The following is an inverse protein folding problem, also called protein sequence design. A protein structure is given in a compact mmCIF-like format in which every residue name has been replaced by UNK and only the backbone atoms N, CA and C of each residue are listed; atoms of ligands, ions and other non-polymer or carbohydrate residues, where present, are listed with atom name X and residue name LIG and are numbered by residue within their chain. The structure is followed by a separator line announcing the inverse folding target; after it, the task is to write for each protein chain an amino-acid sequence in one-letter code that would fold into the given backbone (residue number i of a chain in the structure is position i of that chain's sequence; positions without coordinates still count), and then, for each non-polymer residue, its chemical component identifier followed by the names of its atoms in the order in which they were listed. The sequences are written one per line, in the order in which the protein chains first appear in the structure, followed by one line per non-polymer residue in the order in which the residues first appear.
data_IF_641391871394
#
_entry.id   IF_641391871394
#
_cell.length_a   1.000
_cell.length_b   1.000
_cell.length_c   1.000
_cell.angle_alpha   90.00
_cell.angle_beta   90.00
_cell.angle_gamma   90.00
#
_symmetry.space_group_name_H-M   'P 1'
#
loop_
_entity.id
_entity.type
_entity.pdbx_description
1 polymer ?
#
# COMPACT_ATOMS: atom_id res chain seq x y z
N UNK A 1 14.11 -6.93 53.58
CA UNK A 1 13.78 -7.59 51.83
C UNK A 1 13.79 -5.81 51.58
N UNK A 2 14.82 -5.89 50.45
CA UNK A 2 14.89 -4.62 49.65
C UNK A 2 13.70 -4.03 49.12
N UNK A 3 13.09 -2.74 49.36
CA UNK A 3 11.84 -2.05 49.03
C UNK A 3 12.08 -1.48 47.81
N UNK A 4 11.25 -1.37 47.33
CA UNK A 4 10.87 -0.77 46.05
C UNK A 4 10.97 0.48 45.67
N UNK A 5 10.91 1.35 46.69
CA UNK A 5 11.73 2.82 46.98
C UNK A 5 12.79 3.32 46.05
N UNK A 6 13.50 2.41 45.27
CA UNK A 6 14.25 3.02 43.72
C UNK A 6 13.83 3.68 42.72
N UNK A 7 12.34 2.79 42.67
CA UNK A 7 11.60 3.46 41.20
C UNK A 7 10.98 4.69 41.40
N UNK A 8 11.18 5.05 42.82
CA UNK A 8 10.35 6.62 42.92
C UNK A 8 11.37 7.25 42.80
N UNK A 9 12.83 7.17 42.26
CA UNK A 9 14.01 8.01 42.40
C UNK A 9 13.75 8.67 40.60
N UNK A 10 13.98 9.77 40.48
CA UNK A 10 13.34 10.61 39.15
C UNK A 10 13.64 9.99 37.90
N UNK A 11 14.72 9.28 38.05
CA UNK A 11 15.42 8.61 36.74
C UNK A 11 14.60 7.16 36.37
N UNK A 12 13.77 6.20 37.62
CA UNK A 12 12.99 5.80 37.11
C UNK A 12 11.04 5.74 36.93
N UNK A 13 11.03 7.22 37.59
CA UNK A 13 10.13 7.89 37.25
C UNK A 13 9.98 8.33 36.01
N UNK A 14 10.61 8.86 35.25
CA UNK A 14 11.24 9.66 33.93
C UNK A 14 11.24 8.19 32.80
N UNK A 15 12.16 7.05 33.12
CA UNK A 15 11.68 5.93 32.69
C UNK A 15 10.82 5.31 32.26
N UNK A 16 10.15 4.98 33.28
CA UNK A 16 8.51 4.55 33.29
C UNK A 16 7.22 5.26 32.66
N UNK A 17 7.54 6.70 33.06
CA UNK A 17 6.86 7.69 31.63
C UNK A 17 7.26 7.45 30.80
N UNK A 18 8.57 7.28 30.19
CA UNK A 18 8.61 6.99 28.62
C UNK A 18 8.15 5.59 28.43
N UNK A 19 8.20 4.56 29.16
CA UNK A 19 7.63 3.12 28.63
C UNK A 19 6.25 3.35 28.58
N UNK A 20 5.28 4.43 29.19
CA UNK A 20 4.14 4.43 29.30
C UNK A 20 3.61 5.13 27.87
N UNK A 21 4.06 6.25 27.31
CA UNK A 21 4.22 7.02 26.56
C UNK A 21 4.62 6.26 25.00
N UNK A 22 5.78 5.27 25.05
CA UNK A 22 5.87 4.48 24.11
C UNK A 22 5.18 2.88 24.19
N UNK A 23 4.09 2.35 25.15
CA UNK A 23 3.21 1.35 24.91
C UNK A 23 1.76 2.21 24.50
N UNK A 24 1.59 3.45 25.08
CA UNK A 24 0.41 3.99 24.39
C UNK A 24 0.21 4.51 23.21
N UNK A 25 1.53 4.93 22.38
CA UNK A 25 1.72 4.81 21.21
C UNK A 25 1.75 3.73 20.49
N UNK A 26 2.38 2.57 20.54
CA UNK A 26 2.74 1.33 19.93
C UNK A 26 1.02 0.68 20.36
N UNK A 27 0.27 1.14 21.44
CA UNK A 27 -1.09 0.77 21.10
C UNK A 27 -1.89 1.11 19.91
N UNK A 28 -1.66 2.79 20.31
CA UNK A 28 -2.68 3.63 19.11
C UNK A 28 -2.03 2.96 17.64
N UNK A 29 -0.59 2.87 17.72
CA UNK A 29 -0.15 2.40 15.67
C UNK A 29 -1.19 1.18 15.51
N UNK A 30 -0.83 0.52 16.62
CA UNK A 30 -1.85 -1.17 16.79
C UNK A 30 -3.09 -1.07 16.01
N UNK A 31 -3.87 -0.11 16.78
CA UNK A 31 -5.23 0.28 16.31
C UNK A 31 -4.93 1.08 15.32
N UNK A 32 -4.78 1.76 14.54
CA UNK A 32 -4.66 2.38 13.30
C UNK A 32 -4.64 1.15 12.56
N UNK A 33 -3.58 -0.07 12.13
CA UNK A 33 -3.45 -0.66 11.49
C UNK A 33 -4.24 -1.70 11.20
N UNK A 34 -5.38 -1.98 12.46
CA UNK A 34 -6.40 -2.65 12.17
C UNK A 34 -7.51 -2.08 11.43
N UNK A 35 -7.43 -0.68 11.71
CA UNK A 35 -9.03 0.55 10.80
C UNK A 35 -8.24 -0.07 9.64
N UNK A 36 -6.77 0.21 9.13
CA UNK A 36 -6.26 0.01 7.71
C UNK A 36 -6.64 -1.07 7.30
N UNK A 37 -6.87 -2.37 7.90
CA UNK A 37 -7.21 -3.70 7.73
C UNK A 37 -8.67 -4.05 7.69
N UNK A 38 -9.52 -2.85 8.41
CA UNK A 38 -11.18 -3.22 8.22
C UNK A 38 -11.28 -1.87 6.99
N UNK A 39 -10.85 -0.76 6.62
CA UNK A 39 -11.19 -0.56 5.44
C UNK A 39 -10.80 -1.27 4.01
N UNK A 40 -9.46 -1.52 4.41
CA UNK A 40 -9.57 -2.77 3.18
C UNK A 40 -10.42 -3.68 2.63
N UNK A 41 -11.03 -4.29 3.87
CA UNK A 41 -11.89 -5.32 3.72
C UNK A 41 -13.17 -5.34 3.41
N UNK A 42 -14.06 -3.59 3.55
CA UNK A 42 -14.99 -3.06 3.08
C UNK A 42 -14.44 -2.67 1.38
N UNK A 43 -13.90 -1.96 1.23
CA UNK A 43 -13.13 -1.70 -0.43
C UNK A 43 -13.34 -2.95 -0.84
N UNK A 44 -12.47 -4.56 -0.85
CA UNK A 44 -12.45 -5.47 -1.36
C UNK A 44 -14.06 -6.51 -1.03
N UNK A 45 -15.07 -6.04 -0.29
CA UNK A 45 -15.95 -6.72 0.20
C UNK A 45 -16.97 -5.85 -1.30
N UNK A 46 -17.00 -4.31 -1.79
CA UNK A 46 -17.65 -3.76 -2.70
C UNK A 46 -17.18 -4.43 -3.83
N UNK A 47 -15.73 -4.76 -4.09
CA UNK A 47 -15.63 -5.38 -5.57
C UNK A 47 -15.70 -7.25 -5.78
N UNK A 48 -16.19 -7.50 -4.65
CA UNK A 48 -16.40 -8.74 -4.83
C UNK A 48 -17.99 -8.76 -5.14
N UNK A 49 -18.91 -8.31 -4.29
CA UNK A 49 -20.52 -7.96 -4.48
C UNK A 49 -20.72 -7.61 -5.78
N UNK A 50 -20.08 -6.48 -6.49
CA UNK A 50 -20.16 -5.92 -7.95
C UNK A 50 -19.49 -6.66 -9.32
N UNK A 51 -18.35 -8.08 -8.60
CA UNK A 51 -17.93 -8.59 -9.85
C UNK A 51 -18.91 -10.00 -10.16
N UNK A 52 -19.85 -10.27 -8.96
CA UNK A 52 -21.02 -11.35 -8.91
C UNK A 52 -21.93 -10.73 -9.81
N UNK A 53 -22.23 -9.73 -10.03
CA UNK A 53 -23.45 -9.45 -10.26
C UNK A 53 -23.74 -9.09 -11.54
N UNK A 54 -24.90 -9.65 -12.25
CA UNK A 54 -25.10 -9.42 -13.48
C UNK A 54 -24.85 -8.23 -14.10
N UNK A 55 -24.08 -8.15 -15.42
CA UNK A 55 -23.56 -6.99 -16.02
C UNK A 55 -24.90 -5.71 -16.21
N UNK A 56 -25.27 -4.61 -15.64
CA UNK A 56 -26.13 -3.74 -16.51
C UNK A 56 -25.86 -2.35 -17.31
N UNK A 57 -26.55 -2.13 -17.56
CA UNK A 57 -26.33 -1.31 -18.87
C UNK A 57 -25.64 0.50 -18.18
N UNK A 58 -25.14 0.89 -18.78
CA UNK A 58 -24.11 1.91 -18.29
C UNK A 58 -24.83 3.38 -17.93
N UNK A 59 -26.47 3.74 -18.77
CA UNK A 59 -27.02 4.72 -18.42
C UNK A 59 -28.14 4.32 -16.85
N UNK A 60 -28.01 2.76 -16.43
CA UNK A 60 -28.48 2.31 -14.84
C UNK A 60 -27.66 2.83 -13.90
N UNK A 61 -26.66 3.04 -14.14
CA UNK A 61 -25.36 2.77 -13.13
C UNK A 61 -24.66 4.06 -13.07
N UNK A 62 -24.52 4.80 -14.40
CA UNK A 62 -23.76 6.26 -14.74
C UNK A 62 -24.45 7.08 -14.86
N UNK A 63 -24.33 8.50 -14.32
CA UNK A 63 -25.14 9.86 -15.31
C UNK A 63 -24.12 10.45 -15.82
N UNK A 64 -24.73 11.67 -16.68
CA UNK A 64 -24.08 12.89 -17.29
C UNK A 64 -23.72 13.72 -16.19
N UNK A 65 -22.45 13.80 -15.85
CA UNK A 65 -21.84 14.68 -15.33
C UNK A 65 -21.86 14.44 -13.42
N UNK A 66 -22.10 13.55 -13.15
CA UNK A 66 -22.86 13.00 -12.01
C UNK A 66 -21.08 12.36 -11.09
N UNK A 67 -21.42 11.52 -10.19
CA UNK A 67 -20.21 11.26 -9.41
C UNK A 67 -20.74 9.74 -9.68
N UNK A 68 -19.65 9.07 -9.40
CA UNK A 68 -19.64 7.53 -9.45
C UNK A 68 -20.57 7.26 -7.83
N UNK A 69 -21.28 6.43 -7.38
CA UNK A 69 -21.51 5.61 -6.23
C UNK A 69 -20.21 5.20 -6.11
N UNK A 70 -19.88 5.26 -4.47
CA UNK A 70 -18.93 4.22 -3.80
C UNK A 70 -19.37 3.00 -3.80
N UNK A 71 -20.71 2.72 -4.01
CA UNK A 71 -20.95 1.16 -3.66
C UNK A 71 -21.14 0.50 -5.14
N UNK A 72 -21.25 0.80 -6.10
CA UNK A 72 -20.98 1.02 -7.88
C UNK A 72 -19.65 0.94 -8.08
N UNK A 73 -18.83 0.91 -7.31
CA UNK A 73 -16.87 0.79 -7.93
C UNK A 73 -16.93 -0.46 -8.21
N UNK A 74 -16.19 -0.55 -9.50
CA UNK A 74 -15.99 -2.28 -9.96
C UNK A 74 -17.68 -3.26 -10.40
N UNK A 75 -18.62 -2.39 -10.21
CA UNK A 75 -19.57 -2.83 -11.25
C UNK A 75 -19.52 -2.79 -12.43
N UNK A 76 -19.72 -4.18 -13.22
CA UNK A 76 -19.69 -4.28 -14.31
C UNK A 76 -21.28 -3.41 -15.15
N UNK A 77 -20.15 -3.28 -16.30
CA UNK A 77 -21.44 -2.07 -16.83
C UNK A 77 -21.83 -2.79 -18.47
N UNK A 78 -22.47 -2.80 -19.44
CA UNK A 78 -22.59 -2.77 -20.80
C UNK A 78 -22.84 -1.88 -21.52
N UNK A 79 -22.33 -1.25 -22.58
CA UNK A 79 -22.48 -0.19 -23.76
C UNK A 79 -22.44 -0.76 -24.64
N UNK A 80 -23.02 0.17 -25.54
CA UNK A 80 -22.95 0.14 -27.00
C UNK A 80 -23.03 1.54 -27.87
N UNK A 81 -22.11 1.38 -28.73
CA UNK A 81 -21.89 2.82 -29.85
C UNK A 81 -20.68 2.57 -30.30
N UNK A 82 -19.93 4.14 -30.61
CA UNK A 82 -19.21 4.11 -31.55
C UNK A 82 -17.71 5.14 -30.76
N UNK A 83 -16.67 4.61 -30.88
CA UNK A 83 -15.14 5.03 -30.28
C UNK A 83 -14.88 6.43 -31.31
N UNK A 84 -14.47 7.56 -30.60
CA UNK A 84 -14.26 8.75 -31.14
C UNK A 84 -12.46 8.54 -31.04
N UNK A 85 -11.69 7.98 -31.73
CA UNK A 85 -10.36 7.88 -31.72
C UNK A 85 -9.92 9.30 -31.81
N UNK A 86 -10.16 9.96 -32.58
CA UNK A 86 -9.50 11.26 -32.39
C UNK A 86 -9.37 12.37 -31.09
N UNK A 87 -10.36 11.35 -30.00
CA UNK A 87 -10.70 12.18 -28.77
C UNK A 87 -10.01 11.60 -27.76
N UNK A 88 -9.20 10.42 -28.22
CA UNK A 88 -8.02 9.41 -27.39
C UNK A 88 -6.99 10.19 -26.40
N UNK A 89 -6.99 9.87 -24.75
CA UNK A 89 -6.52 10.64 -24.38
C UNK A 89 -5.63 9.48 -23.66
N UNK A 90 -4.64 10.09 -23.08
CA UNK A 90 -3.02 9.08 -22.92
C UNK A 90 -2.86 9.40 -21.10
N UNK A 91 -2.79 8.28 -20.55
CA UNK A 91 -2.46 8.15 -18.62
C UNK A 91 -1.14 7.82 -19.17
N UNK A 92 -0.93 8.84 -18.66
CA UNK A 92 0.74 8.96 -18.38
C UNK A 92 1.49 8.18 -17.16
N UNK A 93 2.51 7.91 -17.31
CA UNK A 93 3.35 7.08 -15.91
C UNK A 93 2.63 5.81 -15.29
N UNK A 94 2.37 5.24 -16.03
CA UNK A 94 2.14 4.06 -15.89
C UNK A 94 2.77 2.99 -16.06
N UNK A 95 3.24 1.95 -14.59
CA UNK A 95 3.89 0.85 -14.43
C UNK A 95 3.23 -0.60 -14.22
N UNK A 96 3.36 -1.50 -15.08
CA UNK A 96 3.24 -2.58 -14.86
C UNK A 96 4.30 -3.68 -14.70
N UNK A 97 4.16 -4.69 -13.78
CA UNK A 97 5.71 -5.45 -13.98
C UNK A 97 6.68 -4.66 -13.98
N UNK A 98 6.88 -3.88 -13.76
CA UNK A 98 8.83 -3.19 -13.37
C UNK A 98 8.46 -2.68 -14.91
N UNK A 99 8.05 -2.87 -16.16
CA UNK A 99 7.97 -1.97 -16.89
C UNK A 99 7.13 -0.52 -16.90
N UNK A 100 7.40 0.28 -18.35
CA UNK A 100 7.06 1.96 -17.84
C UNK A 100 6.08 1.57 -19.07
N UNK A 101 4.81 2.09 -18.68
CA UNK A 101 3.90 2.27 -19.84
C UNK A 101 2.73 3.50 -19.83
N UNK A 102 1.96 3.28 -20.27
CA UNK A 102 0.40 4.77 -20.36
C UNK A 102 -0.71 3.35 -20.75
N UNK A 103 -1.59 3.95 -19.95
CA UNK A 103 -3.15 3.77 -19.91
C UNK A 103 -3.58 3.85 -20.92
N UNK A 104 -4.78 3.67 -22.24
CA UNK A 104 -5.25 4.24 -23.31
C UNK A 104 -6.63 4.31 -23.07
N UNK A 105 -7.40 5.82 -22.52
CA UNK A 105 -8.70 5.71 -22.65
C UNK A 105 -9.47 6.55 -24.11
N UNK A 106 -10.03 6.16 -24.25
CA UNK A 106 -10.67 5.76 -25.77
C UNK A 106 -12.41 6.17 -25.73
N UNK A 107 -13.01 7.39 -26.32
CA UNK A 107 -14.31 7.96 -25.79
C UNK A 107 -15.03 6.85 -26.24
N UNK A 108 -15.92 6.69 -26.45
CA UNK A 108 -17.04 5.55 -26.77
C UNK A 108 -18.51 6.55 -26.99
N UNK A 109 -18.54 7.09 -27.80
CA UNK A 109 -20.15 7.75 -27.87
C UNK A 109 -21.11 7.17 -28.25
N UNK A 110 -22.20 6.67 -27.42
CA UNK A 110 -23.23 5.56 -26.70
C UNK A 110 -24.07 5.94 -27.87
N UNK A 111 -25.18 4.66 -27.51
CA UNK A 111 -26.52 5.17 -29.12
C UNK A 111 -27.58 6.15 -28.15
N UNK A 112 -27.42 6.41 -26.88
CA UNK A 112 -28.19 8.02 -26.24
C UNK A 112 -27.44 8.71 -26.47
N UNK A 113 -26.18 9.18 -27.01
CA UNK A 113 -25.51 10.61 -27.59
C UNK A 113 -24.50 11.22 -26.50
N UNK A 114 -24.52 10.12 -25.35
CA UNK A 114 -23.51 10.97 -24.31
C UNK A 114 -22.38 9.53 -24.06
N UNK A 115 -21.68 10.59 -23.83
CA UNK A 115 -19.63 9.67 -23.82
C UNK A 115 -19.33 8.69 -22.71
N UNK A 116 -19.15 8.02 -22.89
CA UNK A 116 -18.71 7.18 -22.20
C UNK A 116 -17.16 6.79 -22.10
N UNK A 117 -16.42 7.35 -21.17
CA UNK A 117 -14.87 7.29 -21.12
C UNK A 117 -14.49 5.74 -20.92
N UNK A 118 -13.42 5.17 -21.96
CA UNK A 118 -13.32 3.46 -21.59
C UNK A 118 -11.98 3.71 -21.43
N UNK A 119 -11.49 3.14 -20.37
CA UNK A 119 -9.93 2.60 -20.18
C UNK A 119 -9.76 1.18 -20.83
N UNK A 120 -9.07 1.50 -22.59
CA UNK A 120 -9.17 -0.10 -23.30
C UNK A 120 -7.43 -0.83 -22.92
N UNK A 121 -6.87 -0.33 -21.92
CA UNK A 121 -5.72 -0.90 -21.43
C UNK A 121 -4.45 -0.35 -21.50
N UNK A 122 -3.60 -1.39 -21.05
CA UNK A 122 -2.01 -0.91 -21.03
C UNK A 122 -1.01 -0.66 -22.30
N UNK A 123 -0.27 -0.38 -22.08
CA UNK A 123 0.88 -0.23 -23.64
C UNK A 123 1.95 -0.23 -23.15
N UNK A 124 2.71 -1.23 -23.21
CA UNK A 124 4.66 -0.97 -22.94
C UNK A 124 5.02 0.19 -23.58
N UNK A 125 5.92 1.60 -23.25
CA UNK A 125 6.80 2.14 -24.03
C UNK A 125 7.65 2.62 -22.93
N UNK A 126 9.08 3.00 -23.87
CA UNK A 126 9.49 3.42 -23.12
C UNK A 126 10.00 5.16 -23.12
N UNK A 127 8.89 5.75 -23.69
CA UNK A 127 8.87 6.80 -23.82
C UNK A 127 7.64 7.25 -23.09
N UNK A 128 6.54 7.08 -21.90
CA UNK A 128 5.70 7.47 -21.06
C UNK A 128 5.50 8.58 -20.75
N UNK A 129 6.17 9.45 -20.76
CA UNK A 129 6.32 11.20 -20.89
C UNK A 129 5.39 11.53 -22.40
N UNK A 130 5.81 11.02 -23.44
CA UNK A 130 5.66 11.55 -24.71
C UNK A 130 4.40 11.01 -25.65
N UNK A 131 4.37 9.69 -24.96
CA UNK A 131 3.36 9.04 -25.76
C UNK A 131 2.17 9.69 -26.13
N UNK A 132 1.88 9.55 -27.69
CA UNK A 132 0.91 10.38 -28.17
C UNK A 132 -0.37 9.36 -28.51
N UNK A 133 -1.64 9.88 -28.64
CA UNK A 133 -2.63 9.29 -29.36
C UNK A 133 -2.32 8.84 -30.63
N UNK A 134 -1.75 9.25 -31.49
CA UNK A 134 -1.17 8.91 -32.84
C UNK A 134 -0.26 7.19 -32.37
N UNK A 135 0.84 7.10 -31.25
CA UNK A 135 1.23 6.14 -31.53
C UNK A 135 0.90 4.58 -30.87
N UNK A 136 -0.88 4.68 -30.66
CA UNK A 136 -1.35 3.36 -29.52
C UNK A 136 -2.28 3.09 -30.73
N UNK A 137 -2.27 1.66 -30.76
CA UNK A 137 -3.59 0.95 -31.68
C UNK A 137 -4.84 1.67 -31.50
N UNK A 138 -5.23 1.29 -32.27
CA UNK A 138 -6.67 2.30 -33.08
C UNK A 138 -8.03 0.97 -32.39
N UNK A 139 -8.86 1.70 -31.73
CA UNK A 139 -10.29 0.70 -31.65
C UNK A 139 -11.02 0.27 -33.06
N UNK A 140 -11.76 -0.53 -32.56
CA UNK A 140 -12.61 -1.38 -33.86
C UNK A 140 -13.33 -0.49 -34.23
N UNK A 141 -14.00 -0.36 -35.55
CA UNK A 141 -14.12 0.38 -36.29
C UNK A 141 -15.91 0.51 -36.43
N UNK A 142 -16.52 1.14 -36.12
CA UNK A 142 -18.14 1.45 -36.68
C UNK A 142 -18.68 0.91 -35.25
N UNK A 143 -19.59 0.41 -34.89
CA UNK A 143 -20.63 0.04 -33.86
C UNK A 143 -19.86 -1.39 -33.00
N UNK A 144 -19.87 -0.93 -31.82
CA UNK A 144 -19.09 -1.64 -30.37
C UNK A 144 -19.71 -2.00 -29.44
N UNK A 145 -19.84 -2.78 -29.00
CA UNK A 145 -20.73 -3.63 -27.99
C UNK A 145 -19.40 -3.62 -26.69
N UNK A 146 -19.57 -3.20 -25.86
CA UNK A 146 -18.68 -3.14 -24.79
C UNK A 146 -18.99 -3.64 -23.17
N UNK A 147 -18.12 -4.38 -22.52
CA UNK A 147 -18.40 -4.54 -21.01
C UNK A 147 -16.82 -4.36 -20.10
N UNK A 148 -17.41 -3.94 -19.48
CA UNK A 148 -16.50 -3.06 -18.32
C UNK A 148 -16.35 -2.70 -16.57
N UNK A 149 -15.43 -2.31 -16.03
CA UNK A 149 -15.65 -2.31 -14.48
C UNK A 149 -15.79 -0.51 -14.33
N UNK A 150 -16.79 0.01 -13.68
CA UNK A 150 -17.18 1.11 -13.43
C UNK A 150 -16.10 1.79 -12.15
N UNK A 151 -15.30 2.22 -12.93
CA UNK A 151 -14.18 3.42 -11.57
C UNK A 151 -15.06 5.13 -11.74
N UNK A 152 -14.12 4.92 -10.37
CA UNK A 152 -14.64 6.45 -9.93
C UNK A 152 -13.74 7.16 -10.48
N UNK A 153 -13.51 8.70 -10.22
CA UNK A 153 -12.45 9.83 -10.84
C UNK A 153 -11.74 9.69 -10.02
N UNK A 154 -9.97 10.12 -10.70
CA UNK A 154 -8.96 10.72 -9.60
C UNK A 154 -9.28 11.83 -9.06
N UNK A 155 -8.65 12.48 -8.54
CA UNK A 155 -8.54 13.43 -8.02
C UNK A 155 -7.55 14.21 -7.46
N UNK A 156 -7.18 15.97 -8.01
CA UNK A 156 -5.82 16.52 -7.76
C UNK A 156 -5.85 17.14 -8.91
N UNK A 157 -3.77 17.23 -8.81
CA UNK A 157 -3.35 18.34 -10.27
C UNK A 157 -2.93 17.07 -11.08
N UNK A 158 -3.20 15.59 -10.79
CA UNK A 158 -2.52 14.26 -11.47
C UNK A 158 -4.01 14.73 -12.76
N UNK A 159 -5.10 15.24 -12.39
CA UNK A 159 -6.18 15.33 -13.68
C UNK A 159 -6.06 15.89 -14.22
N UNK A 160 -4.96 17.26 -14.72
CA UNK A 160 -4.89 18.27 -15.38
C UNK A 160 -4.37 17.63 -16.84
N UNK A 161 -5.73 17.54 -17.53
CA UNK A 161 -5.51 17.54 -19.39
C UNK A 161 -4.36 18.14 -19.87
N UNK A 162 -3.67 17.99 -20.87
CA UNK A 162 -2.86 18.40 -21.61
C UNK A 162 -2.45 17.76 -22.82
N UNK A 163 -2.40 18.46 -23.84
CA UNK A 163 -2.02 17.84 -25.07
C UNK A 163 -3.00 16.32 -24.95
N UNK A 164 -4.26 15.98 -25.24
CA UNK A 164 -5.04 14.98 -25.16
C UNK A 164 -3.91 14.14 -23.81
N UNK A 165 -3.48 14.47 -22.94
CA UNK A 165 -3.06 13.37 -21.61
C UNK A 165 -2.90 14.00 -20.65
N UNK A 166 -3.11 13.09 -19.76
CA UNK A 166 -2.77 12.71 -17.85
C UNK A 166 -2.31 12.30 -17.23
N UNK A 167 -2.14 11.92 -15.89
CA UNK A 167 -1.99 11.49 -14.99
C UNK A 167 -2.75 10.34 -14.17
N UNK A 168 -3.87 11.27 -14.32
CA UNK A 168 -5.67 10.70 -13.60
C UNK A 168 -6.35 10.93 -14.54
N UNK A 169 -6.97 9.77 -15.01
CA UNK A 169 -8.19 9.78 -15.41
C UNK A 169 -9.63 10.90 -14.56
N UNK A 170 -10.12 11.34 -15.02
CA UNK A 170 -11.18 12.42 -14.40
C UNK A 170 -12.40 12.47 -15.76
N UNK A 171 -13.34 12.62 -15.49
CA UNK A 171 -14.51 12.18 -16.56
C UNK A 171 -14.74 13.86 -16.90
N UNK A 172 -14.77 14.56 -15.73
CA UNK A 172 -14.79 16.22 -15.64
C UNK A 172 -14.13 16.81 -16.75
N UNK A 173 -12.65 16.50 -16.44
CA UNK A 173 -11.88 17.38 -17.14
C UNK A 173 -11.15 16.47 -18.31
N UNK A 174 -11.74 15.36 -18.51
CA UNK A 174 -11.14 14.84 -20.17
C UNK A 174 -12.41 15.52 -21.31
N UNK A 175 -13.74 15.47 -20.72
CA UNK A 175 -14.68 15.99 -20.99
C UNK A 175 -14.92 17.10 -21.57
N UNK A 176 -14.41 18.61 -20.64
CA UNK A 176 -13.73 19.58 -21.09
C UNK A 176 -12.91 19.40 -21.66
N UNK A 177 -11.87 19.08 -22.07
CA UNK A 177 -10.77 18.70 -22.74
C UNK A 177 -11.07 18.62 -24.08
N UNK A 178 -11.86 17.20 -24.33
CA UNK A 178 -12.31 16.81 -25.78
C UNK A 178 -13.78 17.47 -26.26
N UNK A 179 -14.18 18.67 -25.49
CA UNK A 179 -15.38 19.51 -25.29
C UNK A 179 -16.56 18.08 -25.61
N UNK A 180 -16.57 17.11 -24.94
CA UNK A 180 -17.99 16.50 -24.83
C UNK A 180 -18.49 16.29 -23.72
N UNK A 181 -19.77 16.23 -23.43
CA UNK A 181 -20.88 15.84 -22.48
C UNK A 181 -20.22 14.28 -22.30
N UNK A 182 -20.06 13.91 -20.97
CA UNK A 182 -19.59 12.61 -20.65
C UNK A 182 -20.63 12.30 -19.47
N UNK A 183 -20.22 10.60 -19.34
CA UNK A 183 -21.14 10.00 -17.70
C UNK A 183 -20.10 10.54 -17.16
N UNK A 184 -20.26 10.42 -15.27
CA UNK A 184 -19.57 10.73 -14.30
C UNK A 184 -18.66 9.80 -14.22
N UNK A 185 -17.33 9.15 -14.07
CA UNK A 185 -16.07 8.21 -14.01
C UNK A 185 -16.24 7.87 -15.14
N UNK A 186 -15.28 6.77 -15.17
CA UNK A 186 -14.90 5.82 -16.07
C UNK A 186 -15.40 4.24 -16.03
N UNK A 187 -14.95 4.09 -17.49
CA UNK A 187 -14.84 2.26 -17.61
C UNK A 187 -13.39 1.95 -18.03
N UNK A 188 -12.95 0.44 -16.53
CA UNK A 188 -11.77 -0.32 -17.06
C UNK A 188 -12.41 -1.43 -18.06
N UNK A 189 -12.11 -1.73 -19.47
CA UNK A 189 -12.51 -2.18 -20.44
C UNK A 189 -12.34 -4.00 -19.94
N UNK A 190 -13.22 -4.54 -20.20
CA UNK A 190 -12.92 -5.96 -19.55
C UNK A 190 -13.35 -6.59 -21.19
N UNK A 191 -14.00 -6.44 -21.99
CA UNK A 191 -14.50 -7.22 -23.31
C UNK A 191 -14.83 -5.53 -24.47
N UNK A 192 -14.70 -6.18 -25.96
CA UNK A 192 -15.21 -5.50 -26.77
C UNK A 192 -15.33 -5.89 -28.09
N UNK A 193 -16.10 -6.16 -28.65
CA UNK A 193 -17.34 -6.98 -29.69
C UNK A 193 -17.18 -5.73 -30.92
N UNK A 194 -16.84 -5.32 -32.28
CA UNK A 194 -15.91 -6.67 -32.37
C UNK A 194 -14.41 -6.68 -31.80
N UNK A 195 -13.84 -7.51 -31.54
CA UNK A 195 -12.32 -7.29 -30.97
C UNK A 195 -11.07 -6.53 -31.92
N UNK A 196 -10.26 -5.58 -31.59
CA UNK A 196 -9.67 -4.97 -32.35
C UNK A 196 -8.04 -5.54 -33.14
N UNK A 197 -7.69 -4.94 -34.44
CA UNK A 197 -7.01 -5.66 -34.87
C UNK A 197 -5.44 -6.34 -33.77
N UNK A 198 -5.10 -4.78 -33.21
CA UNK A 198 -4.16 -5.15 -32.07
C UNK A 198 -5.06 -4.62 -30.80
N UNK A 199 -4.37 -5.89 -29.64
CA UNK A 199 -5.32 -5.80 -28.57
C UNK A 199 -3.75 -4.60 -27.87
N UNK A 200 -4.68 -4.06 -27.00
CA UNK A 200 -3.66 -3.51 -25.55
C UNK A 200 -3.69 -4.82 -24.56
N UNK A 201 -2.79 -4.60 -23.81
CA UNK A 201 -2.91 -5.20 -22.39
C UNK A 201 -3.95 -4.91 -21.41
N UNK A 202 -4.70 -5.91 -20.73
CA UNK A 202 -5.93 -5.95 -20.38
C UNK A 202 -5.64 -5.20 -19.02
N UNK A 203 -6.75 -4.41 -18.51
CA UNK A 203 -6.91 -3.61 -17.37
C UNK A 203 -6.28 -4.76 -15.90
N UNK A 204 -5.62 -4.27 -15.34
CA UNK A 204 -4.88 -5.32 -13.82
C UNK A 204 -6.42 -5.35 -13.12
N UNK A 205 -6.94 -6.05 -12.20
CA UNK A 205 -7.72 -6.08 -11.11
C UNK A 205 -7.21 -5.96 -9.91
N UNK A 206 -8.17 -5.50 -9.06
CA UNK A 206 -7.32 -5.06 -7.88
C UNK A 206 -7.02 -6.28 -7.06
N UNK A 207 -5.75 -6.15 -6.08
CA UNK A 207 -5.36 -7.48 -5.35
C UNK A 207 -6.70 -7.36 -4.14
N UNK A 208 -7.50 -8.04 -3.95
CA UNK A 208 -8.08 -8.65 -2.68
C UNK A 208 -7.65 -9.15 -1.67
N UNK A 209 -6.15 -8.71 -2.03
CA UNK A 209 -5.17 -9.41 -0.52
C UNK A 209 -5.64 -8.43 0.81
N UNK A 210 -5.63 -8.49 2.22
CA UNK A 210 -5.67 -7.35 3.17
C UNK A 210 -4.38 -6.95 3.09
N UNK A 211 -3.64 -7.28 2.43
CA UNK A 211 -2.15 -6.41 2.94
C UNK A 211 -1.92 -7.02 4.29
N UNK A 212 -0.07 -6.69 4.84
CA UNK A 212 0.23 -7.21 5.86
C UNK A 212 -0.28 -6.27 6.95
N UNK A 213 -1.41 -5.84 7.10
CA UNK A 213 -1.78 -4.85 7.73
C UNK A 213 -1.92 -5.02 9.45
N UNK A 214 -2.71 -6.49 9.59
CA UNK A 214 -2.69 -7.84 10.67
C UNK A 214 -1.81 -7.96 11.42
N UNK A 215 -0.65 -8.05 10.80
CA UNK A 215 0.54 -9.17 11.36
C UNK A 215 1.26 -7.32 11.87
N UNK A 216 1.51 -6.67 11.12
CA UNK A 216 2.20 -5.10 11.45
C UNK A 216 1.31 -5.01 13.23
N UNK A 217 0.09 -4.72 12.88
CA UNK A 217 -1.08 -4.63 13.76
C UNK A 217 -0.34 -5.31 15.65
N UNK A 218 -0.65 -6.59 15.47
CA UNK A 218 0.11 -7.35 16.22
C UNK A 218 1.31 -6.69 16.69
N UNK A 219 2.66 -6.28 15.65
CA UNK A 219 3.98 -6.15 15.76
C UNK A 219 3.89 -4.89 16.79
N UNK A 220 3.11 -3.67 16.36
CA UNK A 220 3.15 -2.70 17.12
C UNK A 220 3.01 -3.02 18.41
N UNK A 221 1.61 -3.81 18.57
CA UNK A 221 1.13 -4.42 20.13
C UNK A 221 2.35 -5.38 21.05
N UNK A 222 2.93 -6.08 20.44
CA UNK A 222 4.17 -6.57 20.61
C UNK A 222 5.53 -5.87 21.36
N UNK A 223 5.68 -4.60 20.14
CA UNK A 223 6.76 -3.82 20.92
C UNK A 223 5.95 -3.19 22.50
N UNK A 224 4.82 -2.30 22.47
CA UNK A 224 4.03 -2.38 23.87
C UNK A 224 3.99 -3.03 24.78
N UNK A 225 4.32 -4.44 24.54
CA UNK A 225 4.28 -5.13 25.54
C UNK A 225 6.05 -5.73 26.08
N UNK A 226 6.91 -6.05 25.05
CA UNK A 226 8.33 -5.98 25.91
C UNK A 226 8.50 -4.63 25.95
N UNK A 227 8.15 -3.25 25.46
CA UNK A 227 8.58 -2.38 26.64
C UNK A 227 8.31 -2.50 27.96
N UNK A 228 6.67 -2.83 28.50
CA UNK A 228 6.30 -2.88 29.26
C UNK A 228 6.84 -4.03 30.05
N UNK A 229 7.44 -5.00 29.55
CA UNK A 229 7.80 -6.03 30.39
C UNK A 229 9.36 -6.07 30.63
N UNK A 230 10.20 -5.49 29.60
CA UNK A 230 11.51 -4.67 29.81
C UNK A 230 11.52 -3.88 31.27
N UNK A 231 10.95 -3.14 31.47
CA UNK A 231 10.85 -2.14 32.33
C UNK A 231 10.24 -3.14 33.84
N UNK A 232 9.66 -3.81 33.90
CA UNK A 232 9.03 -4.91 35.25
C UNK A 232 10.87 -5.56 35.36
N UNK A 233 11.46 -6.56 33.76
CA UNK A 233 12.25 -7.21 33.91
C UNK A 233 13.81 -6.54 34.94
N UNK A 234 14.16 -5.09 34.55
CA UNK A 234 14.83 -4.48 34.50
C UNK A 234 14.90 -3.43 35.78
N UNK A 235 13.42 -3.58 36.50
CA UNK A 235 13.06 -3.29 37.95
C UNK A 235 13.04 -4.50 38.80
N UNK A 236 12.89 -5.64 38.52
CA UNK A 236 13.53 -6.84 39.13
C UNK A 236 14.90 -7.20 39.26
N UNK A 237 15.66 -7.16 38.27
CA UNK A 237 16.83 -7.15 38.45
C UNK A 237 17.70 -6.41 39.31
N UNK A 238 17.33 -5.11 38.96
CA UNK A 238 17.93 -3.87 39.53
C UNK A 238 17.43 -4.45 41.46
N UNK A 239 16.26 -5.33 41.90
CA UNK A 239 16.24 -5.66 43.08
C UNK A 239 17.06 -6.97 43.30
N UNK A 240 17.25 -7.55 42.55
CA UNK A 240 18.31 -8.99 43.01
C UNK A 240 19.86 -8.46 43.21
N UNK A 241 20.13 -7.27 42.58
CA UNK A 241 22.04 -6.54 43.14
C UNK A 241 22.71 -7.15 41.97
N UNK A 242 23.68 -6.74 41.58
CA UNK A 242 24.64 -7.15 40.98
C UNK A 242 25.21 -8.79 41.49
N UNK A 243 24.85 -9.64 40.80
CA UNK A 243 25.26 -11.06 40.80
C UNK A 243 27.13 -10.92 41.15
N UNK A 244 27.54 -10.76 42.56
CA UNK A 244 29.10 -10.96 42.25
C UNK A 244 29.50 -11.66 41.54
N UNK A 245 30.58 -10.86 40.39
CA UNK A 245 31.50 -11.34 40.24
C UNK A 245 32.45 -12.41 40.97
N UNK A 246 32.28 -13.76 41.61
CA UNK A 246 33.34 -14.17 42.47
C UNK A 246 34.48 -13.87 41.90
N UNK A 247 35.10 -12.87 42.23
CA UNK A 247 36.69 -12.24 41.99
C UNK A 247 37.13 -13.85 43.41
N UNK A 248 37.68 -14.39 42.51
CA UNK A 248 38.96 -15.85 43.42
C UNK A 248 39.83 -15.01 43.09
N UNK A 249 39.97 -14.35 44.50
CA UNK A 249 40.72 -13.45 45.18
C UNK A 249 40.85 -14.27 46.91
N UNK A 250 41.28 -15.30 47.01
CA UNK A 250 41.77 -15.94 48.40
C UNK A 250 43.00 -16.51 48.11
N UNK A 251 44.13 -16.43 48.69
CA UNK A 251 44.48 -15.45 49.99
C UNK A 251 45.97 -16.34 50.51
N UNK A 252 46.73 -14.97 50.67
CA UNK A 252 47.90 -14.83 51.25
C UNK A 252 49.15 -16.12 51.45
N UNK A 253 50.77 -15.77 51.05
CA UNK A 253 51.55 -15.89 51.89
C UNK A 253 51.67 -14.98 52.98
N UNK A 254 52.36 -15.35 54.18
CA UNK A 254 53.81 -16.36 54.18
C UNK A 254 53.97 -16.61 55.28
N UNK A 255 55.18 -17.59 55.46
CA UNK A 255 56.03 -17.88 56.41
C UNK A 255 57.23 -18.31 56.07
N UNK A 256 58.34 -17.70 56.58
CA UNK A 256 59.33 -18.24 56.12
C UNK A 256 60.47 -19.27 56.89
N UNK A 257 61.32 -19.58 56.98
CA UNK A 257 62.59 -20.38 57.35
C UNK A 257 62.34 -21.64 57.85
N UNK A 258 61.95 -22.90 57.24
CA UNK A 258 63.14 -24.22 57.73
C UNK A 258 63.49 -24.65 56.43
N UNK A 259 64.74 -24.51 55.75
CA UNK A 259 65.64 -25.68 54.99
C UNK A 259 66.89 -24.85 54.94
N UNK A 260 67.34 -23.64 55.56
CA UNK A 260 68.94 -24.15 55.39
C UNK A 260 69.45 -24.68 56.08
N UNK A 261 69.36 -25.87 55.85
CA UNK A 261 70.20 -27.28 55.77
C UNK A 261 69.83 -28.28 55.16
N UNK A 262 70.70 -28.53 53.28
CA UNK A 262 70.91 -29.36 52.94
C UNK A 262 72.09 -29.04 51.88
N UNK A 263 73.72 -29.22 52.39
CA UNK A 263 74.52 -29.69 51.29
C UNK A 263 74.68 -28.17 49.84
N UNK A 264 75.74 -27.68 49.91
CA UNK A 264 77.19 -27.93 49.75
C UNK A 264 77.83 -29.29 49.35
N UNK A 265 77.30 -29.12 47.91
CA UNK A 265 78.67 -29.45 47.22
C UNK A 265 78.67 -29.26 45.60
N UNK A 266 79.53 -28.68 45.11
CA UNK A 266 80.32 -28.30 43.89
C UNK A 266 81.12 -29.67 43.52
N UNK A 267 81.24 -30.54 42.44
CA UNK A 267 81.51 -30.40 41.10
C UNK A 267 80.84 -30.67 40.04
N UNK A 268 80.85 -29.83 38.80
CA UNK A 268 81.24 -30.67 37.68
C UNK A 268 82.06 -31.66 37.13
N UNK A 269 81.41 -32.60 36.03
CA UNK A 269 82.30 -33.33 35.30
C UNK A 269 81.93 -32.95 33.80
#
# INVERSE_FOLDING_TARGET
MRSFRFMLSRRWLLFGLAVVVLAAGAWWLGQWQFDRLEQRKADNAVVLANEEQDPAPVDEVLSPGGDVDPDDEWRVVTATGTYAPEDTVIVRYRTRDGASGVDVVVPLVTSSGTTLLVDRGWLATRAAGTTRPDDVPQPPAGEVEISGWVRADGSGDSTAVSDLSTRAVSSERIGEAIEREVYGGFVDLRSEDPEPATALEPVEMPELDNGPHFFYGLQWWFFGLLAVGGFFYLAWDERRGPRRRRTTSSEDEPTQDVMRRAETDVPTA
#
